data_IF_694764277536
#
_entry.id   IF_694764277536
#
_cell.length_a   1.000
_cell.length_b   1.000
_cell.length_c   1.000
_cell.angle_alpha   90.00
_cell.angle_beta   90.00
_cell.angle_gamma   90.00
#
_symmetry.space_group_name_H-M   'P 1'
#
loop_
_entity.id
_entity.type
_entity.pdbx_description
1 polymer ?
#
# COMPACT_ATOMS: atom_id res chain seq x y z
N UNK A 1 26.82 -4.11 4.24
CA UNK A 1 26.25 -4.95 3.37
C UNK A 1 25.18 -4.33 2.75
N UNK A 2 25.67 -4.16 1.22
CA UNK A 2 24.20 -3.32 0.69
C UNK A 2 23.40 -4.52 0.05
N UNK A 3 21.81 -4.18 -0.05
CA UNK A 3 20.95 -4.91 -0.79
C UNK A 3 21.07 -4.81 -1.72
N UNK A 4 21.53 -5.16 -3.00
CA UNK A 4 20.88 -5.02 -4.64
C UNK A 4 19.77 -5.95 -4.78
N UNK A 5 18.92 -5.44 -5.35
CA UNK A 5 17.57 -6.17 -5.50
C UNK A 5 16.14 -5.19 -5.24
N UNK A 6 16.17 -5.35 -6.80
CA UNK A 6 14.74 -4.60 -7.23
C UNK A 6 14.55 -3.19 -8.27
N UNK A 7 15.27 -3.30 -8.88
CA UNK A 7 15.38 -1.68 -9.89
C UNK A 7 15.55 -1.80 -11.47
N UNK A 8 14.21 -1.75 -11.69
CA UNK A 8 13.85 -1.44 -13.36
C UNK A 8 13.36 -0.22 -13.40
N UNK A 9 12.08 -0.59 -12.64
CA UNK A 9 11.29 1.07 -12.49
C UNK A 9 11.87 2.37 -12.07
N UNK A 10 12.67 2.01 -10.94
CA UNK A 10 13.36 2.81 -10.18
C UNK A 10 14.53 3.70 -11.06
N UNK A 11 14.79 3.16 -12.07
CA UNK A 11 16.46 4.25 -12.58
C UNK A 11 15.85 5.41 -12.61
N UNK A 12 14.35 5.48 -13.84
CA UNK A 12 14.26 7.13 -13.69
C UNK A 12 13.96 8.17 -13.11
N UNK A 13 12.96 7.46 -11.77
CA UNK A 13 12.30 8.07 -10.71
C UNK A 13 13.67 8.29 -10.20
N UNK A 14 14.63 7.62 -9.52
CA UNK A 14 15.47 7.24 -8.65
C UNK A 14 16.79 8.46 -8.87
N UNK A 15 16.73 8.46 -10.42
CA UNK A 15 17.88 9.65 -11.14
C UNK A 15 17.13 10.80 -10.80
N UNK A 16 16.39 10.92 -11.19
CA UNK A 16 15.48 12.43 -10.86
C UNK A 16 15.11 12.79 -9.19
N UNK A 17 15.12 11.74 -8.48
CA UNK A 17 15.05 12.66 -7.33
C UNK A 17 16.69 12.50 -6.36
N UNK A 18 17.27 11.27 -7.12
CA UNK A 18 18.99 11.92 -6.82
C UNK A 18 19.40 13.07 -7.06
N UNK A 19 19.29 13.50 -8.14
CA UNK A 19 19.39 14.75 -9.15
C UNK A 19 18.45 16.11 -8.68
N UNK A 20 17.31 15.67 -7.70
CA UNK A 20 16.71 16.80 -6.99
C UNK A 20 17.81 17.16 -5.54
N UNK A 21 17.99 15.88 -4.91
CA UNK A 21 18.56 16.01 -3.50
C UNK A 21 20.24 16.49 -3.96
N UNK A 22 20.30 16.75 -5.16
CA UNK A 22 21.54 17.23 -5.14
C UNK A 22 21.85 18.86 -5.42
N UNK A 23 20.67 19.84 -5.64
CA UNK A 23 20.47 21.07 -5.24
C UNK A 23 20.59 21.44 -4.23
N UNK A 24 21.80 22.04 -3.44
CA UNK A 24 21.58 22.66 -2.37
C UNK A 24 21.31 23.78 -2.31
N UNK A 25 20.34 23.63 -0.96
CA UNK A 25 19.50 25.14 -0.45
C UNK A 25 19.98 26.33 -0.29
N UNK A 26 19.46 27.10 -0.88
CA UNK A 26 20.27 28.56 -0.48
C UNK A 26 20.49 28.67 0.60
N UNK A 27 21.45 29.56 1.06
CA UNK A 27 21.66 29.80 2.61
C UNK A 27 20.59 30.47 3.21
N UNK A 28 19.89 29.91 4.16
CA UNK A 28 19.18 30.24 5.29
C UNK A 28 18.01 30.14 4.78
N UNK A 29 17.56 28.90 3.71
CA UNK A 29 16.29 28.92 3.24
C UNK A 29 15.86 27.66 4.00
N UNK A 30 14.68 27.88 4.36
CA UNK A 30 13.58 26.61 4.93
C UNK A 30 12.64 26.08 4.69
N UNK A 31 11.78 25.21 4.57
CA UNK A 31 10.47 25.15 4.41
C UNK A 31 9.51 25.99 4.35
N UNK A 32 9.65 26.96 5.44
CA UNK A 32 9.04 28.09 5.40
C UNK A 32 8.94 28.75 4.03
N UNK A 33 9.82 28.82 2.96
CA UNK A 33 9.91 29.74 2.41
C UNK A 33 9.10 28.94 0.82
N UNK A 34 8.71 28.48 1.35
CA UNK A 34 7.38 27.14 0.18
C UNK A 34 6.57 27.87 -0.19
N UNK A 35 6.16 28.36 -1.08
CA UNK A 35 4.94 29.39 -1.27
C UNK A 35 4.02 28.16 -1.76
N UNK A 36 4.38 27.21 -2.42
CA UNK A 36 3.18 26.29 -3.20
C UNK A 36 3.70 24.62 -2.48
N UNK A 37 2.98 23.73 -1.94
CA UNK A 37 3.67 22.41 -2.38
C UNK A 37 2.67 21.73 -3.05
N UNK A 38 2.91 21.19 -3.84
CA UNK A 38 2.36 20.13 -4.85
C UNK A 38 2.21 18.55 -4.60
N UNK A 39 0.75 18.23 -4.01
CA UNK A 39 0.74 16.48 -3.87
C UNK A 39 0.20 15.90 -5.64
N UNK A 40 0.81 15.35 -5.88
CA UNK A 40 0.35 14.00 -7.16
C UNK A 40 0.34 12.87 -6.07
N UNK A 41 -1.14 12.85 -6.08
CA UNK A 41 -1.64 11.92 -5.47
C UNK A 41 -1.94 10.71 -7.08
N UNK A 42 -1.31 9.68 -6.61
CA UNK A 42 -1.65 7.85 -7.99
C UNK A 42 -2.55 7.38 -7.45
N UNK A 43 -4.40 7.62 -7.90
CA UNK A 43 -4.81 6.90 -7.44
C UNK A 43 -4.56 4.91 -7.48
N UNK A 44 -5.39 4.23 -6.95
CA UNK A 44 -5.56 3.24 -6.68
C UNK A 44 -4.38 2.28 -6.15
N UNK A 45 -3.78 2.94 -5.49
CA UNK A 45 -2.54 1.90 -4.49
C UNK A 45 -2.66 2.43 -3.02
N UNK A 46 -2.78 1.58 -2.32
CA UNK A 46 -2.69 1.54 -0.74
C UNK A 46 -1.06 1.93 -0.35
N UNK A 47 -1.18 2.23 1.09
CA UNK A 47 -0.09 2.88 1.72
C UNK A 47 0.71 1.49 1.87
N UNK A 48 -0.11 0.43 1.94
CA UNK A 48 0.84 -1.06 2.08
C UNK A 48 1.42 -1.48 1.07
N UNK A 49 0.91 -1.26 -0.27
CA UNK A 49 1.33 -1.62 -1.28
C UNK A 49 2.50 -0.83 -1.96
N UNK A 50 2.91 0.27 -1.65
CA UNK A 50 4.14 1.15 -1.51
C UNK A 50 4.76 1.04 -0.41
N UNK A 51 4.47 0.94 0.82
CA UNK A 51 5.23 1.07 2.29
C UNK A 51 5.59 0.09 3.36
N UNK A 52 4.08 -0.84 2.55
CA UNK A 52 3.99 -1.84 3.89
C UNK A 52 5.01 -2.34 4.33
N UNK A 53 6.30 -2.90 3.56
CA UNK A 53 7.70 -3.44 3.91
C UNK A 53 9.12 -2.27 4.06
N UNK A 54 8.52 -1.67 4.10
CA UNK A 54 9.42 -0.38 4.14
C UNK A 54 9.82 0.14 5.80
N UNK A 55 11.15 -0.12 6.22
CA UNK A 55 12.26 0.26 7.44
C UNK A 55 10.69 1.85 8.15
N UNK A 56 10.70 1.68 8.89
CA UNK A 56 10.86 3.07 9.73
C UNK A 56 9.22 3.88 9.42
N UNK A 57 8.69 3.32 8.87
CA UNK A 57 7.49 3.63 8.99
C UNK A 57 6.30 2.59 9.46
N UNK A 58 4.91 3.17 9.35
CA UNK A 58 3.63 1.77 10.14
C UNK A 58 3.60 1.04 9.17
N UNK A 59 4.28 0.12 8.82
CA UNK A 59 3.91 -0.44 7.77
C UNK A 59 3.86 -2.21 8.80
N UNK A 60 4.01 -3.06 8.05
CA UNK A 60 3.87 -5.04 8.37
C UNK A 60 4.89 -5.11 9.48
N UNK A 61 5.79 -4.35 9.93
CA UNK A 61 6.66 -4.78 11.43
C UNK A 61 6.69 -3.26 11.91
N UNK A 62 5.62 -2.81 12.23
CA UNK A 62 5.09 -1.58 12.70
C UNK A 62 4.33 -2.72 14.69
N UNK A 63 5.23 -2.59 15.72
CA UNK A 63 4.31 -3.29 17.01
C UNK A 63 3.14 -2.79 17.27
N UNK A 64 2.84 -1.19 17.13
CA UNK A 64 1.81 -0.85 17.45
C UNK A 64 0.66 -0.90 16.51
N UNK A 65 1.03 -1.77 15.29
CA UNK A 65 -0.31 -2.39 14.52
C UNK A 65 -1.80 -2.79 15.03
N UNK A 66 -2.90 -2.48 14.59
CA UNK A 66 -4.06 -2.96 14.80
C UNK A 66 -4.13 -4.57 15.14
N UNK A 67 -4.35 -4.88 16.55
CA UNK A 67 -5.08 -6.23 16.50
C UNK A 67 -6.31 -6.35 16.30
N UNK A 68 -6.48 -7.52 15.66
CA UNK A 68 -8.10 -7.69 15.29
C UNK A 68 -8.81 -8.35 16.38
N UNK A 69 -10.25 -8.78 15.91
CA UNK A 69 -10.92 -9.55 17.30
C UNK A 69 -10.58 -10.78 17.58
N UNK A 70 -9.83 -11.38 16.43
CA UNK A 70 -9.48 -12.92 16.38
C UNK A 70 -8.01 -12.97 16.78
N UNK A 71 -7.30 -12.08 17.05
CA UNK A 71 -6.04 -11.69 17.97
C UNK A 71 -5.07 -11.54 16.62
N UNK A 72 -5.49 -11.56 15.46
CA UNK A 72 -4.20 -11.74 14.06
C UNK A 72 -3.83 -10.09 14.07
N UNK A 73 -2.80 -10.04 13.45
CA UNK A 73 -2.87 -8.34 12.98
C UNK A 73 -3.10 -7.57 11.83
N UNK A 74 -3.78 -7.05 12.06
CA UNK A 74 -4.96 -6.01 10.62
C UNK A 74 -4.71 -6.71 9.47
N UNK A 75 -3.76 -6.62 9.11
CA UNK A 75 -2.88 -7.21 7.77
C UNK A 75 -3.42 -8.41 7.19
N UNK A 76 -3.63 -9.36 8.23
CA UNK A 76 -3.95 -10.43 8.85
C UNK A 76 -5.41 -11.13 8.42
N UNK A 77 -6.28 -10.97 6.80
CA UNK A 77 -7.24 -10.91 6.94
C UNK A 77 -8.09 -12.19 7.32
N UNK A 78 -9.29 -12.39 8.10
CA UNK A 78 -9.71 -13.50 8.25
C UNK A 78 -11.14 -13.47 7.25
N UNK A 79 -11.24 -15.13 6.29
CA UNK A 79 -12.48 -14.75 5.77
C UNK A 79 -14.28 -15.64 7.03
N UNK A 80 -15.35 -15.60 6.10
CA UNK A 80 -15.99 -16.49 7.12
C UNK A 80 -16.05 -17.53 7.11
N UNK A 81 -15.20 -18.55 6.37
CA UNK A 81 -14.70 -20.05 6.50
C UNK A 81 -13.68 -20.25 7.79
N UNK A 82 -13.00 -19.24 8.30
CA UNK A 82 -11.76 -19.14 9.31
C UNK A 82 -10.26 -19.19 8.23
N UNK A 83 -10.39 -19.09 6.71
CA UNK A 83 -9.28 -18.91 6.07
C UNK A 83 -8.45 -17.62 6.41
N UNK A 84 -7.08 -17.32 6.79
CA UNK A 84 -6.56 -16.25 6.90
C UNK A 84 -5.73 -15.91 5.67
N UNK A 85 -5.76 -14.50 5.01
CA UNK A 85 -5.14 -14.42 4.02
C UNK A 85 -4.34 -13.37 4.68
N UNK A 86 -2.65 -13.34 4.04
CA UNK A 86 -1.66 -12.67 4.32
C UNK A 86 -1.45 -11.75 2.89
N UNK A 87 -0.61 -10.51 3.30
CA UNK A 87 0.02 -9.51 2.15
C UNK A 87 0.84 -10.69 1.41
N UNK A 88 1.25 -10.50 0.22
CA UNK A 88 2.14 -11.41 -0.86
C UNK A 88 3.02 -10.22 -1.58
N UNK A 89 4.25 -11.15 -1.93
CA UNK A 89 4.86 -9.76 -2.92
C UNK A 89 3.84 -10.38 -4.16
N UNK A 90 4.17 -9.18 -5.28
CA UNK A 90 3.50 -8.69 -6.51
C UNK A 90 4.21 -9.06 -7.21
N UNK A 91 4.77 -9.84 -7.68
CA UNK A 91 5.63 -10.20 -8.81
C UNK A 91 5.21 -9.40 -10.87
N UNK A 92 5.54 -8.47 -10.67
CA UNK A 92 4.83 -7.77 -11.89
C UNK A 92 5.63 -7.92 -13.07
N UNK A 93 6.53 -8.83 -13.05
CA UNK A 93 7.74 -9.23 -14.46
C UNK A 93 7.08 -10.72 -14.43
N UNK A 94 5.87 -11.73 -13.97
CA UNK A 94 5.91 -12.94 -13.87
C UNK A 94 4.62 -13.54 -13.82
N UNK A 95 3.94 -12.03 -13.45
CA UNK A 95 2.07 -12.04 -13.21
C UNK A 95 1.18 -11.37 -13.67
N UNK A 96 0.15 -11.44 -14.27
CA UNK A 96 -0.66 -9.85 -14.72
C UNK A 96 -1.24 -8.82 -13.74
N UNK A 97 -0.39 -8.95 -12.12
CA UNK A 97 -0.89 -7.97 -11.39
C UNK A 97 -1.24 -6.75 -11.99
N UNK A 98 -0.59 -6.27 -12.59
CA UNK A 98 -0.55 -5.14 -13.19
C UNK A 98 -2.13 -4.58 -13.81
N UNK A 99 -2.81 -5.56 -14.40
CA UNK A 99 -4.18 -5.25 -15.11
C UNK A 99 -4.77 -6.09 -13.84
N UNK A 100 -4.65 -6.35 -12.87
CA UNK A 100 -5.72 -6.66 -11.71
C UNK A 100 -7.01 -5.32 -11.69
N UNK A 101 -8.35 -6.03 -12.15
CA UNK A 101 -9.47 -5.22 -11.53
C UNK A 101 -9.05 -4.08 -10.38
N UNK A 102 -9.60 -3.06 -10.69
CA UNK A 102 -9.93 -2.36 -9.26
C UNK A 102 -10.84 -2.84 -8.08
N UNK A 103 -10.08 -3.04 -6.71
CA UNK A 103 -10.85 -3.11 -5.49
C UNK A 103 -12.10 -2.16 -5.19
N UNK A 104 -12.96 -2.47 -4.59
CA UNK A 104 -14.31 -1.68 -4.23
C UNK A 104 -13.57 -0.27 -3.64
N UNK A 105 -13.63 0.86 -3.61
CA UNK A 105 -12.95 2.09 -3.10
C UNK A 105 -13.71 3.17 -2.35
N UNK A 106 -15.03 3.24 -3.07
CA UNK A 106 -15.90 4.02 -2.66
C UNK A 106 -16.17 4.13 -1.03
N UNK A 107 -16.71 5.36 -0.43
CA UNK A 107 -16.69 5.57 0.86
C UNK A 107 -17.52 4.37 1.58
N UNK A 108 -18.86 4.11 1.01
CA UNK A 108 -19.26 2.87 1.93
C UNK A 108 -18.51 1.89 1.54
N UNK A 109 -17.29 1.30 0.89
CA UNK A 109 -16.66 0.20 0.79
C UNK A 109 -15.41 0.68 1.81
N UNK A 110 -15.56 1.13 2.22
CA UNK A 110 -14.27 2.01 3.02
C UNK A 110 -14.42 1.98 4.37
N UNK A 111 -16.10 2.62 4.73
CA UNK A 111 -16.93 2.11 5.75
C UNK A 111 -17.04 1.17 6.97
N UNK A 112 -17.56 -0.09 5.23
CA UNK A 112 -17.62 -1.38 5.70
C UNK A 112 -16.33 -2.34 6.25
N UNK A 113 -15.59 -1.86 5.36
CA UNK A 113 -14.39 -2.52 6.04
C UNK A 113 -13.31 -2.36 7.05
N UNK A 114 -13.94 -0.73 7.38
CA UNK A 114 -13.75 -0.22 8.41
C UNK A 114 -14.41 -1.27 9.92
N UNK A 115 -15.46 -1.10 9.72
CA UNK A 115 -16.42 -1.91 10.54
C UNK A 115 -16.30 -1.17 12.10
N UNK A 116 -17.01 -0.50 12.19
CA UNK A 116 -16.80 0.32 13.34
C UNK A 116 -15.46 0.62 14.05
N UNK A 117 -14.45 0.34 13.25
CA UNK A 117 -13.23 0.11 14.01
C UNK A 117 -12.59 -1.33 14.56
N UNK A 118 -13.09 -2.35 14.06
CA UNK A 118 -12.79 -3.23 14.00
C UNK A 118 -11.26 -4.14 12.80
N UNK A 119 -11.59 -3.29 11.61
CA UNK A 119 -10.98 -3.76 10.76
C UNK A 119 -10.93 -5.18 10.24
N UNK A 120 -11.64 -5.70 10.09
CA UNK A 120 -12.06 -7.18 9.86
C UNK A 120 -13.08 -7.35 8.77
N UNK A 121 -13.38 -6.34 7.88
CA UNK A 121 -14.43 -7.23 7.46
C UNK A 121 -14.05 -6.45 5.59
N UNK A 122 -12.53 -6.62 5.34
CA UNK A 122 -11.67 -6.56 4.26
C UNK A 122 -12.20 -7.05 3.35
N UNK A 123 -12.05 -8.52 3.42
CA UNK A 123 -11.92 -9.55 2.28
C UNK A 123 -13.82 -9.20 1.33
N UNK A 124 -14.42 -9.44 2.82
CA UNK A 124 -15.61 -9.01 2.69
C UNK A 124 -16.12 -7.62 1.35
N UNK A 125 -15.84 -6.61 2.07
CA UNK A 125 -15.79 -5.67 1.61
C UNK A 125 -15.62 -5.01 0.33
N UNK A 126 -14.27 -5.88 -0.15
CA UNK A 126 -13.19 -5.39 -1.06
C UNK A 126 -13.62 -6.46 -2.07
N UNK A 127 -14.59 -7.48 -2.06
CA UNK A 127 -14.63 -7.97 -3.23
C UNK A 127 -15.46 -8.06 -4.29
N UNK A 128 -14.39 -8.07 -5.68
CA UNK A 128 -14.52 -7.24 -6.86
C UNK A 128 -16.12 -7.47 -7.19
N UNK A 129 -16.60 -6.67 -8.01
CA UNK A 129 -18.23 -6.62 -8.35
C UNK A 129 -18.24 -7.54 -9.74
N UNK A 130 -16.50 -7.81 -10.54
CA UNK A 130 -17.08 -8.86 -11.57
C UNK A 130 -16.98 -9.99 -10.97
N UNK A 131 -17.83 -11.03 -11.55
CA UNK A 131 -17.55 -12.40 -11.63
C UNK A 131 -16.28 -13.11 -11.85
N UNK A 132 -15.77 -12.56 -13.03
CA UNK A 132 -14.67 -13.29 -13.54
C UNK A 132 -13.08 -12.94 -12.74
N UNK A 133 -13.46 -12.16 -11.66
CA UNK A 133 -12.12 -11.32 -10.89
C UNK A 133 -12.53 -11.87 -9.50
N UNK A 134 -14.11 -12.25 -8.70
CA UNK A 134 -14.32 -13.39 -7.77
C UNK A 134 -13.49 -14.49 -7.48
N UNK A 135 -13.31 -15.28 -8.91
CA UNK A 135 -13.00 -16.59 -9.01
C UNK A 135 -11.61 -17.12 -9.18
N UNK A 136 -10.79 -16.12 -8.97
CA UNK A 136 -9.10 -15.81 -9.50
C UNK A 136 -8.65 -16.47 -8.32
N UNK A 137 -7.64 -17.38 -8.11
CA UNK A 137 -7.43 -18.26 -6.86
C UNK A 137 -6.56 -16.52 -7.01
N UNK A 138 -6.25 -16.25 -5.44
CA UNK A 138 -5.27 -15.50 -4.72
C UNK A 138 -3.93 -16.30 -4.71
#
# INVERSE_FOLDING_TARGET
MLLTGGMALTESLHASILKAMQIAPESGSSFADAEHVVFLMQENRSFDHMFGSLQGVRGFNDPRSITLPNANKVWLQTNEKGETYTPFHLDINNTKATWMSDLPHGWPDQTDARNHGHFDKWLESKKSPRKEYRDMPL
#
